data_IF_484026160940
#
_entry.id   IF_484026160940
#
_cell.length_a   1.000
_cell.length_b   1.000
_cell.length_c   1.000
_cell.angle_alpha   90.00
_cell.angle_beta   90.00
_cell.angle_gamma   90.00
#
_symmetry.space_group_name_H-M   'P 1'
#
loop_
_entity.id
_entity.type
_entity.pdbx_description
1 polymer ?
#
# COMPACT_ATOMS: atom_id res chain seq x y z
N UNK A 1 9.36 -0.47 4.94
CA UNK A 1 10.00 -1.28 3.58
C UNK A 1 9.91 -0.98 2.10
N UNK A 2 8.20 -0.53 1.85
CA UNK A 2 7.87 0.34 0.41
C UNK A 2 8.62 1.57 0.63
N UNK A 3 8.80 2.19 1.22
CA UNK A 3 9.59 3.33 1.55
C UNK A 3 10.96 3.46 0.99
N UNK A 4 11.19 2.40 1.18
CA UNK A 4 12.54 1.87 0.55
C UNK A 4 12.70 1.62 -0.83
N UNK A 5 11.52 1.18 -1.40
CA UNK A 5 11.70 1.40 -3.01
C UNK A 5 11.94 2.23 -3.52
N UNK A 6 12.02 3.52 -2.96
CA UNK A 6 12.01 4.80 -3.43
C UNK A 6 13.48 4.99 -3.57
N UNK A 7 14.38 4.67 -2.63
CA UNK A 7 15.69 5.06 -2.51
C UNK A 7 16.86 4.04 -2.78
N UNK A 8 16.44 4.30 -4.18
CA UNK A 8 18.16 3.87 -5.37
C UNK A 8 19.02 4.65 -5.00
N UNK A 9 20.22 4.13 -5.13
CA UNK A 9 21.66 4.52 -5.00
C UNK A 9 21.61 5.40 -6.38
N UNK A 10 21.14 6.77 -6.97
CA UNK A 10 21.15 7.27 -8.22
C UNK A 10 22.37 7.78 -8.74
N UNK A 11 23.33 8.19 -8.19
CA UNK A 11 24.62 8.65 -8.15
C UNK A 11 24.86 7.63 -8.57
N UNK A 12 25.04 6.44 -8.25
CA UNK A 12 25.83 5.02 -8.81
C UNK A 12 25.43 4.57 -9.92
N UNK A 13 23.93 4.31 -10.47
CA UNK A 13 23.22 4.88 -11.52
C UNK A 13 23.99 5.96 -13.01
N UNK A 14 24.31 6.79 -12.12
CA UNK A 14 24.68 8.23 -13.25
C UNK A 14 26.47 7.48 -13.24
N UNK A 15 26.62 7.17 -12.04
CA UNK A 15 28.61 7.30 -12.37
C UNK A 15 28.39 5.93 -13.61
N UNK A 16 27.52 4.85 -13.23
CA UNK A 16 27.95 3.82 -14.34
C UNK A 16 27.54 4.50 -16.00
N UNK A 17 26.59 4.82 -15.96
CA UNK A 17 25.94 5.59 -16.83
C UNK A 17 27.28 6.57 -17.65
N UNK A 18 27.17 7.27 -17.15
CA UNK A 18 28.63 8.09 -17.37
C UNK A 18 29.94 7.74 -17.68
N UNK A 19 30.18 6.22 -17.64
CA UNK A 19 31.43 5.61 -17.84
C UNK A 19 31.35 4.92 -18.76
N UNK A 20 30.05 4.42 -19.14
CA UNK A 20 30.00 4.26 -20.97
C UNK A 20 30.40 4.63 -21.95
N UNK A 21 31.94 4.55 -22.10
CA UNK A 21 31.95 5.27 -23.69
C UNK A 21 31.32 4.76 -25.14
N UNK A 22 30.73 6.10 -25.40
CA UNK A 22 29.44 6.08 -26.96
C UNK A 22 31.19 6.11 -27.80
N UNK A 23 30.55 4.89 -28.26
CA UNK A 23 31.66 4.57 -29.71
C UNK A 23 30.65 5.20 -30.85
N UNK A 24 31.26 6.07 -32.02
CA UNK A 24 30.13 6.26 -33.56
C UNK A 24 29.25 5.11 -33.65
N UNK A 25 29.83 3.80 -33.80
CA UNK A 25 28.95 2.56 -34.45
C UNK A 25 27.78 2.68 -33.64
N UNK A 26 27.46 2.79 -31.99
CA UNK A 26 26.79 2.20 -31.48
C UNK A 26 25.27 2.90 -31.09
N UNK A 27 25.79 3.70 -31.35
CA UNK A 27 24.56 4.87 -30.86
C UNK A 27 24.27 5.21 -29.91
N UNK A 28 22.77 5.89 -29.35
CA UNK A 28 22.04 5.48 -28.07
C UNK A 28 21.31 4.73 -27.47
N UNK A 29 21.29 3.85 -28.15
CA UNK A 29 20.72 2.24 -27.60
C UNK A 29 21.72 1.85 -26.97
N UNK A 30 23.18 1.87 -27.26
CA UNK A 30 24.19 0.66 -26.13
C UNK A 30 23.79 1.35 -25.16
N UNK A 31 23.39 2.67 -24.47
CA UNK A 31 23.88 2.80 -23.34
C UNK A 31 22.97 2.26 -22.57
N UNK A 32 21.15 2.44 -23.07
CA UNK A 32 20.22 2.35 -22.56
C UNK A 32 20.20 0.70 -22.35
N UNK A 33 20.81 -0.09 -23.01
CA UNK A 33 20.72 -1.33 -23.20
C UNK A 33 21.70 -1.89 -22.23
N UNK A 34 22.71 -1.26 -22.29
CA UNK A 34 23.53 -1.96 -21.22
C UNK A 34 23.28 -1.52 -19.69
N UNK A 35 22.69 0.01 -19.21
CA UNK A 35 22.05 0.10 -18.14
C UNK A 35 21.06 -0.75 -17.73
N UNK A 36 19.98 -0.90 -18.77
CA UNK A 36 18.87 -2.08 -18.22
C UNK A 36 19.33 -3.59 -17.85
N UNK A 37 20.41 -3.81 -19.00
CA UNK A 37 21.23 -5.23 -18.83
C UNK A 37 21.79 -5.47 -17.16
N UNK A 38 22.64 -4.14 -16.66
CA UNK A 38 23.09 -4.40 -15.39
C UNK A 38 22.33 -4.22 -14.38
N UNK A 39 20.74 -3.20 -14.41
CA UNK A 39 19.72 -2.55 -13.46
C UNK A 39 18.93 -4.15 -13.84
N UNK A 40 19.01 -4.69 -14.60
CA UNK A 40 18.20 -6.30 -14.73
C UNK A 40 18.56 -7.20 -13.59
N UNK A 41 20.16 -7.41 -13.92
CA UNK A 41 21.06 -7.89 -12.78
C UNK A 41 20.16 -7.80 -11.57
N UNK A 42 20.68 -6.38 -11.08
CA UNK A 42 20.96 -5.95 -9.77
C UNK A 42 19.47 -6.12 -9.38
N UNK A 43 18.71 -5.09 -9.90
CA UNK A 43 17.09 -5.69 -9.61
C UNK A 43 16.25 -6.65 -9.96
N UNK A 44 16.52 -7.87 -10.18
CA UNK A 44 15.86 -8.63 -10.57
C UNK A 44 15.08 -9.33 -9.42
N UNK A 45 15.48 -9.22 -8.24
CA UNK A 45 14.40 -8.82 -6.67
C UNK A 45 13.28 -8.35 -6.91
N UNK A 46 13.18 -7.49 -7.07
CA UNK A 46 11.97 -6.49 -7.20
C UNK A 46 10.44 -6.81 -8.16
N UNK A 47 11.28 -7.72 -8.70
CA UNK A 47 10.22 -8.37 -9.97
C UNK A 47 9.61 -9.79 -9.14
N UNK A 48 10.52 -10.48 -8.21
CA UNK A 48 9.84 -11.11 -7.10
C UNK A 48 10.00 -10.87 -6.17
N UNK A 49 9.72 -9.59 -5.57
CA UNK A 49 9.01 -9.23 -4.40
C UNK A 49 7.80 -9.74 -3.80
N UNK A 50 6.63 -9.59 -4.90
CA UNK A 50 5.19 -10.25 -4.88
C UNK A 50 5.60 -11.79 -4.70
N UNK A 51 6.60 -12.02 -5.11
CA UNK A 51 6.38 -13.74 -5.27
C UNK A 51 7.40 -14.05 -3.40
N UNK A 52 8.14 -13.10 -3.36
CA UNK A 52 8.65 -13.29 -1.84
C UNK A 52 7.82 -12.99 -0.40
N UNK A 53 6.91 -11.69 -1.19
CA UNK A 53 6.01 -11.60 0.25
C UNK A 53 4.76 -12.51 -0.13
N UNK A 54 4.34 -12.79 -1.04
CA UNK A 54 3.51 -14.17 -0.74
C UNK A 54 4.29 -15.54 -0.11
N UNK A 55 5.03 -15.58 -0.01
CA UNK A 55 5.77 -16.58 0.47
C UNK A 55 6.05 -16.68 1.78
N UNK A 56 6.62 -15.64 2.73
CA UNK A 56 6.52 -14.84 3.81
C UNK A 56 5.30 -15.03 4.25
N UNK A 57 4.68 -14.34 3.56
CA UNK A 57 2.85 -14.23 4.36
C UNK A 57 2.09 -15.49 4.47
N UNK A 58 2.45 -16.47 3.85
CA UNK A 58 1.85 -17.87 4.07
C UNK A 58 2.65 -18.62 4.93
N UNK A 59 3.75 -18.07 5.66
CA UNK A 59 4.49 -18.79 6.90
C UNK A 59 3.41 -18.29 8.35
N UNK A 60 2.93 -16.90 8.01
CA UNK A 60 1.90 -16.33 9.38
C UNK A 60 0.78 -17.47 9.88
N UNK A 61 1.08 -18.05 10.74
CA UNK A 61 0.16 -18.95 11.75
C UNK A 61 -1.49 -18.43 12.19
N UNK A 62 -1.91 -17.40 11.50
CA UNK A 62 -3.10 -17.06 11.59
C UNK A 62 -3.89 -18.15 12.11
N UNK A 63 -4.09 -19.13 12.12
CA UNK A 63 -5.58 -20.07 12.96
C UNK A 63 -5.07 -20.09 14.25
N UNK A 64 -3.65 -20.00 14.76
CA UNK A 64 -3.56 -19.99 16.22
C UNK A 64 -3.84 -18.69 16.82
N UNK A 65 -4.34 -17.49 16.22
CA UNK A 65 -4.47 -16.01 16.78
C UNK A 65 -6.32 -16.17 17.26
N UNK A 66 -5.80 -15.38 18.56
CA UNK A 66 -7.26 -15.15 19.48
C UNK A 66 -7.55 -13.87 18.38
N UNK A 67 -9.28 -13.84 18.28
CA UNK A 67 -9.74 -12.52 18.38
C UNK A 67 -9.57 -11.12 19.47
N UNK A 68 -9.06 -9.71 19.16
CA UNK A 68 -8.76 -9.06 20.41
C UNK A 68 -9.69 -8.00 20.69
N UNK A 69 -11.45 -8.05 19.98
CA UNK A 69 -12.40 -7.37 20.17
C UNK A 69 -13.63 -7.76 19.70
N UNK A 70 -14.94 -7.73 20.48
CA UNK A 70 -15.91 -8.57 20.36
C UNK A 70 -16.61 -7.27 19.12
N UNK A 71 -16.32 -6.08 18.70
CA UNK A 71 -16.77 -4.85 18.02
C UNK A 71 -16.43 -5.79 16.62
N UNK A 72 -15.91 -6.34 16.11
CA UNK A 72 -15.45 -6.85 14.43
C UNK A 72 -16.64 -8.11 14.75
N UNK A 73 -17.38 -8.38 13.90
CA UNK A 73 -18.75 -8.90 13.87
C UNK A 73 -19.28 -8.92 12.45
N UNK A 74 -20.03 -10.04 12.03
CA UNK A 74 -20.26 -10.60 10.76
C UNK A 74 -21.93 -10.16 10.37
N UNK A 75 -22.20 -8.64 10.52
CA UNK A 75 -22.98 -7.95 10.93
C UNK A 75 -23.81 -7.77 9.45
N UNK A 76 -25.40 -7.67 9.09
CA UNK A 76 -25.77 -7.67 7.77
C UNK A 76 -25.48 -6.68 6.85
N UNK A 77 -24.81 -5.68 7.18
CA UNK A 77 -24.64 -4.03 6.93
C UNK A 77 -23.42 -4.04 6.73
N UNK A 78 -21.99 -4.09 7.75
CA UNK A 78 -21.09 -4.12 7.60
C UNK A 78 -20.00 -4.81 6.67
N UNK A 79 -18.97 -3.54 5.94
CA UNK A 79 -18.24 -3.86 5.09
C UNK A 79 -17.01 -3.75 5.46
N UNK A 80 -15.76 -4.81 5.62
CA UNK A 80 -14.49 -4.88 5.92
C UNK A 80 -13.48 -4.48 4.66
N UNK A 81 -12.91 -3.28 4.72
CA UNK A 81 -11.53 -2.97 4.18
C UNK A 81 -10.31 -3.32 5.18
N UNK A 82 -9.29 -4.47 4.00
CA UNK A 82 -8.00 -4.50 5.01
C UNK A 82 -6.87 -3.94 3.66
N UNK A 83 -6.05 -3.73 4.48
CA UNK A 83 -4.50 -3.31 3.81
C UNK A 83 -3.56 -4.42 3.91
N UNK A 84 -3.87 -5.70 5.02
CA UNK A 84 -3.42 -6.66 5.08
C UNK A 84 -3.43 -7.60 4.08
N UNK A 85 -2.13 -8.39 3.69
CA UNK A 85 -2.88 -9.78 2.95
C UNK A 85 -2.94 -10.93 3.23
N UNK A 86 -2.74 -10.98 4.91
CA UNK A 86 -3.62 -12.23 5.53
C UNK A 86 -5.33 -12.25 5.69
N UNK A 87 -5.68 -13.37 5.94
CA UNK A 87 -6.92 -13.18 5.60
C UNK A 87 -7.03 -13.72 7.63
N UNK A 88 -6.95 -12.06 7.83
CA UNK A 88 -7.40 -12.57 9.37
C UNK A 88 -8.53 -12.11 9.87
N UNK A 89 -9.23 -11.35 8.82
CA UNK A 89 -10.93 -11.31 9.05
C UNK A 89 -11.28 -11.93 9.11
N UNK A 90 -11.31 -13.19 8.39
CA UNK A 90 -11.63 -14.45 7.40
C UNK A 90 -11.86 -15.52 8.81
N UNK A 91 -10.14 -15.91 8.77
CA UNK A 91 -9.92 -16.97 9.92
C UNK A 91 -10.20 -16.52 11.24
N UNK A 92 -10.32 -15.64 11.89
CA UNK A 92 -9.97 -15.16 13.27
C UNK A 92 -11.33 -14.39 13.56
N UNK A 93 -12.48 -13.47 12.90
CA UNK A 93 -13.20 -13.11 13.76
C UNK A 93 -14.36 -13.84 12.33
N UNK A 94 -14.31 -14.96 11.83
CA UNK A 94 -15.44 -15.63 10.42
C UNK A 94 -16.23 -14.64 9.79
N UNK A 95 -15.64 -13.33 9.24
CA UNK A 95 -16.24 -12.56 8.85
C UNK A 95 -16.29 -13.19 7.22
N UNK A 96 -17.52 -13.21 6.28
CA UNK A 96 -17.94 -13.69 5.24
C UNK A 96 -16.73 -13.28 3.78
N UNK A 97 -16.57 -13.87 3.55
CA UNK A 97 -15.24 -13.40 2.06
C UNK A 97 -16.04 -12.48 1.27
N UNK A 98 -17.01 -11.86 1.04
CA UNK A 98 -17.85 -11.17 0.40
C UNK A 98 -17.96 -9.80 0.85
N UNK A 99 -17.76 -10.06 2.12
CA UNK A 99 -17.84 -8.32 2.98
C UNK A 99 -16.66 -7.84 3.03
N UNK A 100 -15.20 -8.48 2.99
CA UNK A 100 -13.76 -8.26 3.27
C UNK A 100 -13.05 -7.92 1.68
N UNK A 101 -12.59 -7.03 1.93
CA UNK A 101 -12.06 -5.87 0.49
C UNK A 101 -10.63 -5.95 1.30
N UNK A 102 -9.56 -6.89 -0.14
CA UNK A 102 -8.44 -6.95 0.35
C UNK A 102 -7.73 -5.65 -0.58
N UNK A 103 -7.33 -4.51 -0.29
CA UNK A 103 -7.22 -3.20 -0.94
C UNK A 103 -6.02 -3.46 -1.89
N UNK A 104 -4.94 -3.95 -1.32
CA UNK A 104 -3.89 -4.55 -1.59
C UNK A 104 -3.48 -5.98 -1.91
N UNK A 105 -4.55 -6.71 -2.46
CA UNK A 105 -4.79 -7.89 -2.71
C UNK A 105 -4.61 -8.69 -1.88
N UNK A 106 -4.95 -10.62 -1.55
CA UNK A 106 -4.90 -11.26 -0.85
C UNK A 106 -4.03 -12.25 -0.90
N UNK A 107 -3.67 -13.43 0.19
CA UNK A 107 -3.12 -14.96 -0.13
C UNK A 107 -3.91 -15.60 -0.58
N UNK A 108 -5.27 -15.64 -0.86
CA UNK A 108 -5.98 -16.96 -1.77
C UNK A 108 -5.45 -17.23 -2.69
N UNK A 109 -5.52 -18.31 -2.71
CA UNK A 109 -5.03 -19.21 -3.85
C UNK A 109 -5.35 -18.59 -5.62
N UNK A 110 -6.11 -17.66 -5.10
CA UNK A 110 -6.91 -17.38 -6.73
C UNK A 110 -7.11 -15.89 -6.91
N UNK A 111 -6.11 -15.11 -5.87
CA UNK A 111 -6.10 -13.78 -6.06
C UNK A 111 -4.75 -13.18 -7.02
N UNK A 112 -4.66 -12.09 -7.43
CA UNK A 112 -4.05 -11.39 -8.06
C UNK A 112 -2.85 -11.07 -7.13
N UNK A 113 -1.63 -10.53 -7.90
CA UNK A 113 -0.85 -10.35 -7.05
C UNK A 113 -0.48 -8.89 -6.18
N UNK A 114 0.07 -9.43 -4.78
CA UNK A 114 -0.20 -7.85 -4.25
C UNK A 114 0.43 -7.01 -4.80
N UNK A 115 -0.28 -5.67 -4.37
CA UNK A 115 0.25 -4.55 -4.58
C UNK A 115 1.25 -3.74 -4.00
N UNK A 116 2.94 -3.75 -4.16
CA UNK A 116 3.94 -3.61 -3.51
C UNK A 116 4.58 -2.21 -4.01
N UNK A 117 4.87 -1.12 -3.96
CA UNK A 117 5.60 -0.26 -4.56
C UNK A 117 5.96 1.32 -3.44
N UNK A 118 6.74 2.49 -3.52
CA UNK A 118 6.11 3.41 -3.23
C UNK A 118 5.82 4.75 -3.77
N UNK A 119 5.24 5.25 -3.07
CA UNK A 119 4.36 6.60 -3.01
C UNK A 119 4.58 7.49 -3.32
N UNK A 120 6.32 7.83 -4.09
CA UNK A 120 6.92 9.17 -4.08
C UNK A 120 7.02 9.74 -5.89
N UNK A 121 5.57 9.61 -6.06
CA UNK A 121 5.61 10.26 -7.41
C UNK A 121 6.84 11.16 -7.88
N UNK A 122 7.08 12.70 -6.54
CA UNK A 122 8.00 13.40 -7.12
C UNK A 122 9.12 13.16 -7.42
N UNK A 123 9.83 11.93 -7.12
CA UNK A 123 10.89 11.60 -7.66
C UNK A 123 10.81 11.34 -9.38
N UNK A 124 9.65 10.72 -9.94
CA UNK A 124 9.59 10.54 -11.22
C UNK A 124 9.35 12.06 -11.67
N UNK A 125 8.60 12.49 -11.46
CA UNK A 125 8.68 14.36 -12.31
C UNK A 125 9.55 14.86 -12.37
N UNK A 126 10.82 14.92 -10.86
CA UNK A 126 12.17 15.46 -10.69
C UNK A 126 12.81 14.88 -12.34
N UNK A 127 13.01 13.61 -12.19
CA UNK A 127 13.46 12.85 -12.95
C UNK A 127 13.25 13.50 -14.52
N UNK A 128 11.88 13.57 -14.77
CA UNK A 128 11.39 13.85 -16.08
C UNK A 128 11.99 14.97 -16.30
N UNK A 129 12.02 16.65 -15.53
CA UNK A 129 12.79 17.51 -15.67
C UNK A 129 13.79 17.34 -16.07
N UNK A 130 14.37 16.67 -15.43
CA UNK A 130 15.84 16.86 -16.00
C UNK A 130 16.30 15.56 -17.68
N UNK A 131 15.34 15.00 -17.86
CA UNK A 131 15.25 14.62 -19.64
C UNK A 131 15.14 15.56 -20.00
N UNK A 132 13.63 16.56 -20.38
CA UNK A 132 13.45 17.39 -20.87
C UNK A 132 14.52 18.74 -20.84
N UNK A 133 15.09 18.79 -19.85
CA UNK A 133 16.50 19.54 -19.57
C UNK A 133 17.56 19.16 -20.51
N UNK A 134 18.09 17.96 -20.52
CA UNK A 134 18.84 17.25 -21.39
C UNK A 134 18.44 17.62 -22.94
N UNK A 135 17.32 16.52 -23.38
CA UNK A 135 16.68 16.89 -24.65
C UNK A 135 16.73 18.43 -25.04
N UNK A 136 16.71 19.64 -24.16
CA UNK A 136 17.11 20.67 -24.79
C UNK A 136 18.11 21.23 -24.85
N UNK A 137 19.16 20.52 -24.49
CA UNK A 137 20.60 20.48 -24.86
C UNK A 137 21.28 20.01 -25.69
N UNK A 138 20.50 18.99 -26.14
CA UNK A 138 21.11 17.53 -27.24
C UNK A 138 21.93 16.65 -26.25
N UNK A 139 21.66 16.61 -24.97
CA UNK A 139 22.74 15.83 -24.63
C UNK A 139 21.94 14.29 -24.22
N UNK A 140 22.15 13.49 -25.68
CA UNK A 140 21.71 12.00 -25.51
C UNK A 140 22.40 11.32 -24.34
N UNK A 141 22.92 11.23 -23.93
CA UNK A 141 23.85 10.64 -22.66
C UNK A 141 22.61 10.28 -21.85
N UNK A 142 22.70 11.67 -21.42
CA UNK A 142 21.95 12.16 -19.92
C UNK A 142 20.24 11.68 -20.48
N UNK A 143 19.91 11.89 -20.94
CA UNK A 143 18.67 11.49 -21.41
C UNK A 143 19.06 10.08 -21.39
N UNK A 144 19.35 9.30 -21.60
CA UNK A 144 19.37 7.80 -21.52
C UNK A 144 19.77 7.15 -20.96
N UNK A 145 20.32 8.00 -19.58
CA UNK A 145 20.65 7.74 -17.85
C UNK A 145 19.25 7.89 -17.30
N UNK A 146 18.97 9.11 -18.04
CA UNK A 146 17.89 9.43 -16.91
C UNK A 146 16.45 8.57 -17.19
N UNK A 147 16.18 8.21 -18.49
CA UNK A 147 15.42 7.08 -18.78
C UNK A 147 15.08 6.28 -18.15
N UNK A 148 16.57 5.40 -17.85
CA UNK A 148 16.95 4.18 -16.63
C UNK A 148 16.08 4.31 -15.42
N UNK A 149 16.38 5.50 -14.73
CA UNK A 149 16.27 6.16 -13.22
C UNK A 149 14.71 6.56 -13.28
N UNK A 150 14.27 6.96 -14.50
CA UNK A 150 12.63 7.18 -14.35
C UNK A 150 12.36 5.46 -14.41
N UNK A 151 12.58 4.71 -15.49
CA UNK A 151 11.91 3.89 -15.26
C UNK A 151 11.61 2.73 -14.36
N UNK A 152 12.47 2.74 -13.73
CA UNK A 152 13.14 2.35 -12.32
C UNK A 152 12.05 3.02 -11.36
N UNK A 153 11.64 4.22 -10.85
CA UNK A 153 11.18 4.39 -9.86
C UNK A 153 9.51 4.58 -10.63
N UNK A 154 9.43 4.14 -11.75
CA UNK A 154 7.62 4.36 -12.22
C UNK A 154 7.42 2.82 -12.46
N UNK A 155 8.55 1.67 -12.46
CA UNK A 155 8.29 0.30 -12.12
C UNK A 155 8.04 -0.06 -10.79
N UNK A 156 8.64 0.24 -9.55
CA UNK A 156 8.25 0.54 -8.37
C UNK A 156 7.41 1.28 -7.62
N UNK A 157 6.79 2.25 -8.45
CA UNK A 157 5.51 3.09 -8.02
C UNK A 157 4.55 2.13 -7.64
N UNK A 158 3.81 2.40 -6.61
CA UNK A 158 2.53 1.33 -5.90
C UNK A 158 0.98 1.57 -7.05
N UNK A 159 0.84 0.99 -7.53
CA UNK A 159 -0.48 1.18 -8.51
C UNK A 159 -1.67 1.13 -7.38
N UNK A 160 -1.86 2.13 -7.24
CA UNK A 160 -3.16 2.48 -6.35
C UNK A 160 -4.40 2.52 -6.67
N UNK A 161 -4.44 2.15 -8.02
CA UNK A 161 -5.90 2.18 -8.91
C UNK A 161 -6.21 0.07 -9.23
N UNK A 162 -4.72 -0.39 -9.18
CA UNK A 162 -4.97 -1.85 -9.22
C UNK A 162 -5.91 -2.13 -8.54
N UNK A 163 -6.68 -2.19 -7.68
CA UNK A 163 -7.81 -2.32 -6.34
C UNK A 163 -9.19 -1.68 -6.51
N UNK A 164 -8.77 -0.04 -6.68
CA UNK A 164 -9.62 0.90 -6.88
C UNK A 164 -10.82 0.55 -7.30
N UNK A 165 -11.18 -0.53 -8.25
CA UNK A 165 -12.65 -0.96 -8.34
C UNK A 165 -13.67 -1.53 -7.15
N UNK A 166 -12.65 -2.26 -6.21
CA UNK A 166 -13.49 -2.86 -4.94
C UNK A 166 -14.07 -1.90 -4.26
N UNK A 167 -13.29 -0.78 -4.46
CA UNK A 167 -14.62 0.75 -3.24
C UNK A 167 -15.57 1.15 -3.65
N UNK A 168 -16.09 0.82 -5.27
CA UNK A 168 -17.29 0.96 -5.35
C UNK A 168 -18.17 0.32 -4.68
N UNK A 169 -17.86 -0.83 -3.72
CA UNK A 169 -18.86 -1.37 -3.08
C UNK A 169 -19.10 -0.52 -1.67
N UNK A 170 -18.03 0.45 -1.30
CA UNK A 170 -18.00 0.93 -0.21
C UNK A 170 -19.12 2.14 -0.66
N UNK A 171 -18.97 2.67 -1.97
CA UNK A 171 -20.23 3.90 -2.54
C UNK A 171 -21.51 3.32 -2.39
N UNK A 172 -21.16 1.98 -2.89
CA UNK A 172 -23.28 1.48 -2.80
C UNK A 172 -23.50 1.06 -1.55
N UNK A 173 -22.83 0.74 -0.41
CA UNK A 173 -23.26 0.84 0.97
C UNK A 173 -23.57 1.91 1.95
N UNK A 174 -22.86 2.90 1.61
CA UNK A 174 -23.32 4.36 1.96
C UNK A 174 -22.97 3.95 3.60
N UNK A 175 -21.52 4.19 4.11
CA UNK A 175 -21.37 3.68 5.74
C UNK A 175 -21.54 4.99 6.14
N UNK A 176 -22.29 5.27 7.33
CA UNK A 176 -22.16 6.65 8.21
C UNK A 176 -20.80 6.80 9.13
N UNK A 177 -20.94 5.57 8.96
CA UNK A 177 -19.07 5.64 10.18
C UNK A 177 -18.03 4.86 9.38
N UNK A 178 -16.87 5.41 9.53
CA UNK A 178 -15.21 4.32 9.23
C UNK A 178 -14.93 4.62 10.26
N UNK A 179 -14.28 3.06 10.60
CA UNK A 179 -13.49 2.94 12.00
C UNK A 179 -12.13 2.24 11.19
N UNK A 180 -11.27 3.12 11.71
CA UNK A 180 -9.49 3.18 11.22
C UNK A 180 -8.86 2.21 11.85
N UNK A 181 -8.96 0.87 12.20
CA UNK A 181 -7.85 0.34 13.15
C UNK A 181 -7.06 -0.15 12.34
N UNK A 182 -5.75 -0.11 13.23
CA UNK A 182 -4.27 -0.17 12.91
C UNK A 182 -3.35 -0.11 11.75
N UNK A 183 -4.07 1.08 11.22
CA UNK A 183 -3.32 1.99 10.19
C UNK A 183 -2.54 2.80 10.80
N UNK A 184 -1.44 2.68 9.52
CA UNK A 184 -0.35 4.11 10.15
C UNK A 184 -0.63 5.43 9.47
N UNK A 185 -1.68 5.92 8.83
CA UNK A 185 -2.10 6.61 7.75
C UNK A 185 -0.76 7.00 6.89
N UNK A 186 -0.13 6.35 6.75
CA UNK A 186 1.04 7.36 6.25
C UNK A 186 0.62 7.48 4.81
N UNK A 187 1.36 8.12 4.16
CA UNK A 187 1.13 9.02 2.91
C UNK A 187 1.00 8.40 1.74
N UNK A 188 1.61 6.85 1.33
CA UNK A 188 1.83 6.00 0.02
C UNK A 188 -0.12 5.37 0.19
N UNK A 189 -0.65 5.16 1.04
CA UNK A 189 -2.15 4.87 1.26
C UNK A 189 -3.02 5.44 0.91
N UNK A 190 -2.74 7.09 1.44
CA UNK A 190 -3.53 8.79 1.71
C UNK A 190 -4.64 8.36 0.50
N UNK A 191 -4.41 7.88 -0.64
CA UNK A 191 -5.24 8.22 -2.05
C UNK A 191 -6.16 6.83 -1.78
N UNK A 192 -6.43 6.15 -1.17
CA UNK A 192 -7.43 5.34 -0.64
C UNK A 192 -8.72 6.15 -0.16
N UNK A 193 -8.09 6.68 1.11
CA UNK A 193 -8.98 7.42 2.13
C UNK A 193 -9.87 8.30 1.64
N UNK A 194 -8.73 8.81 0.67
CA UNK A 194 -9.39 10.19 0.03
C UNK A 194 -10.25 9.59 -0.98
N UNK A 195 -10.71 8.41 -2.05
CA UNK A 195 -11.44 8.21 -2.52
C UNK A 195 -12.62 7.52 -1.75
N UNK A 196 -12.66 7.02 -0.67
CA UNK A 196 -13.39 6.41 0.31
C UNK A 196 -14.37 7.66 0.72
N UNK A 197 -13.43 8.54 0.97
CA UNK A 197 -14.15 9.74 1.27
C UNK A 197 -15.21 10.29 0.10
N UNK A 198 -14.85 10.77 -0.83
CA UNK A 198 -15.58 10.64 -2.40
C UNK A 198 -16.39 10.13 -2.46
N UNK A 199 -16.75 8.55 -2.42
CA UNK A 199 -17.58 8.21 -2.14
C UNK A 199 -18.29 8.31 -1.77
N UNK A 200 -18.48 8.37 -0.47
CA UNK A 200 -19.59 8.40 0.71
C UNK A 200 -20.05 9.95 0.77
N UNK A 201 -19.71 10.94 -0.18
CA UNK A 201 -20.39 12.49 -0.21
C UNK A 201 -19.95 12.77 1.08
N UNK A 202 -18.55 12.90 1.41
CA UNK A 202 -18.16 13.82 2.38
C UNK A 202 -19.05 13.60 3.58
N UNK A 203 -19.83 12.95 4.17
CA UNK A 203 -20.43 12.82 5.02
C UNK A 203 -19.87 11.89 6.23
N UNK A 204 -19.78 10.92 6.04
CA UNK A 204 -19.13 10.19 7.25
C UNK A 204 -18.62 10.47 8.28
N UNK A 205 -18.85 9.89 9.21
CA UNK A 205 -17.70 9.94 10.42
C UNK A 205 -16.63 9.04 10.59
N UNK A 206 -15.61 9.61 10.42
CA UNK A 206 -14.29 8.91 10.83
C UNK A 206 -13.43 8.57 12.10
N UNK A 207 -13.72 7.33 12.35
CA UNK A 207 -13.15 7.29 13.92
C UNK A 207 -11.44 6.37 13.98
N UNK A 208 -10.91 7.08 14.29
CA UNK A 208 -9.58 6.26 14.49
C UNK A 208 -9.29 5.70 15.71
N UNK A 209 -8.89 4.04 15.86
CA UNK A 209 -8.46 3.78 17.21
C UNK A 209 -6.97 4.05 17.49
N UNK A 210 -6.67 4.77 17.97
CA UNK A 210 -5.83 5.38 18.60
C UNK A 210 -4.45 4.45 19.32
N UNK A 211 -3.39 3.62 19.04
CA UNK A 211 -2.91 2.66 20.18
C UNK A 211 -1.90 3.41 21.20
N UNK A 212 -1.35 4.69 20.53
CA UNK A 212 -0.33 5.63 21.57
C UNK A 212 -0.99 6.83 21.72
N UNK A 213 -0.60 7.35 22.53
CA UNK A 213 -1.43 9.05 22.56
C UNK A 213 -0.55 9.91 21.56
N UNK A 214 0.25 9.88 21.50
CA UNK A 214 1.31 10.59 20.71
C UNK A 214 1.46 10.74 19.26
N UNK A 215 0.71 9.53 18.81
CA UNK A 215 0.54 9.13 17.73
C UNK A 215 -0.92 10.19 17.38
N UNK A 216 -1.63 10.38 18.23
CA UNK A 216 -3.17 10.85 17.82
C UNK A 216 -3.14 11.89 16.73
N UNK A 217 -2.14 12.84 17.32
CA UNK A 217 -2.44 13.74 16.43
C UNK A 217 -1.38 13.88 14.74
N UNK A 218 -0.61 13.10 14.56
CA UNK A 218 -0.39 12.41 13.57
C UNK A 218 -1.37 11.82 12.66
N UNK A 219 -1.95 10.90 13.45
CA UNK A 219 -2.92 9.81 12.67
C UNK A 219 -3.91 10.84 12.18
N UNK A 220 -4.80 11.98 12.80
CA UNK A 220 -5.68 13.24 12.50
C UNK A 220 -5.07 13.48 11.48
N UNK A 221 -3.78 14.36 11.32
CA UNK A 221 -3.50 15.30 10.29
C UNK A 221 -3.02 14.46 9.17
N UNK A 222 -2.87 13.31 9.00
CA UNK A 222 -2.90 12.31 7.64
C UNK A 222 -4.24 12.35 7.23
N UNK A 223 -5.48 11.58 7.73
CA UNK A 223 -6.69 11.89 7.30
C UNK A 223 -7.36 13.60 7.28
N UNK A 224 -6.79 14.63 7.27
CA UNK A 224 -6.54 16.34 7.18
C UNK A 224 -6.47 16.22 5.86
N UNK A 225 -4.73 15.99 5.82
CA UNK A 225 -4.18 15.85 4.20
C UNK A 225 -4.75 14.71 3.15
N UNK A 226 -5.54 13.96 3.72
CA UNK A 226 -6.20 13.34 2.99
C UNK A 226 -7.30 13.91 2.53
N UNK A 227 -7.56 15.22 3.17
CA UNK A 227 -9.09 16.15 2.58
C UNK A 227 -10.24 15.90 3.39
N UNK A 228 -10.52 15.04 4.26
CA UNK A 228 -11.47 14.73 5.29
C UNK A 228 -11.59 16.10 5.93
N UNK A 229 -12.68 16.32 6.52
CA UNK A 229 -12.95 17.64 7.36
C UNK A 229 -12.65 17.16 8.87
N UNK A 230 -11.74 18.02 9.14
CA UNK A 230 -11.03 17.80 10.84
C UNK A 230 -12.37 17.54 11.56
N UNK A 231 -13.53 18.34 11.18
CA UNK A 231 -14.83 18.00 12.21
C UNK A 231 -15.59 16.81 12.17
N UNK A 232 -15.43 16.22 11.09
CA UNK A 232 -15.47 14.37 11.07
C UNK A 232 -14.87 13.51 11.58
N UNK A 233 -13.68 13.69 11.90
CA UNK A 233 -12.81 13.09 12.78
C UNK A 233 -13.11 12.66 14.13
N UNK A 234 -13.06 11.65 14.70
CA UNK A 234 -12.88 11.42 16.17
C UNK A 234 -11.91 10.11 16.07
N UNK A 235 -11.49 10.14 17.71
CA UNK A 235 -10.78 9.34 17.88
C UNK A 235 -10.59 8.69 19.64
N UNK A 236 -10.64 7.09 19.07
CA UNK A 236 -10.43 6.72 20.83
C UNK A 236 -9.47 5.62 20.89
N UNK A 237 -9.46 5.30 22.28
CA UNK A 237 -8.17 4.39 22.59
C UNK A 237 -8.39 3.06 22.60
N UNK A 238 -7.29 2.08 21.96
CA UNK A 238 -7.12 1.15 21.71
C UNK A 238 -7.58 -0.11 22.42
N UNK A 239 -7.52 0.97 23.98
CA UNK A 239 -7.78 -0.59 25.12
C UNK A 239 -9.74 -0.18 25.02
N UNK A 240 -10.28 1.08 24.37
CA UNK A 240 -11.57 0.85 24.38
C UNK A 240 -12.20 -0.07 23.07
N UNK A 241 -11.28 -0.16 22.43
CA UNK A 241 -11.74 -0.65 20.88
C UNK A 241 -11.59 -2.40 20.97
N UNK A 242 -9.85 -2.60 21.44
CA UNK A 242 -9.49 -4.08 21.87
C UNK A 242 -9.51 -4.61 23.67
N UNK A 243 -11.14 -4.92 23.26
CA UNK A 243 -12.05 -5.09 24.56
C UNK A 243 -11.88 -6.86 24.96
N UNK A 244 -11.05 -7.64 24.27
CA UNK A 244 -11.36 -9.11 24.99
C UNK A 244 -9.78 -9.78 25.43
N UNK A 245 -9.29 -9.82 26.87
CA UNK A 245 -8.46 -10.38 27.48
C UNK A 245 -8.19 -12.10 26.71
N UNK A 246 -7.05 -12.72 26.70
CA UNK A 246 -6.86 -13.90 26.15
C UNK A 246 -8.05 -15.24 26.45
N UNK A 247 -8.83 -15.17 28.04
CA UNK A 247 -9.54 -15.72 28.22
C UNK A 247 -11.14 -15.40 27.52
N UNK A 248 -11.37 -14.27 27.44
CA UNK A 248 -12.42 -14.04 26.87
C UNK A 248 -12.47 -14.63 25.30
N UNK A 249 -11.09 -14.15 24.58
CA UNK A 249 -10.82 -13.80 23.20
C UNK A 249 -11.36 -15.69 23.05
N UNK A 250 -10.55 -16.64 23.56
CA UNK A 250 -10.74 -18.37 23.50
C UNK A 250 -12.26 -18.60 23.77
N UNK A 251 -12.89 -17.86 24.24
CA UNK A 251 -14.46 -17.75 24.23
C UNK A 251 -14.93 -17.79 23.29
N UNK A 252 -14.81 -16.77 22.72
CA UNK A 252 -15.37 -16.15 21.54
C UNK A 252 -15.21 -16.41 20.57
N UNK A 253 -13.62 -17.16 20.15
CA UNK A 253 -13.47 -17.91 19.16
C UNK A 253 -14.26 -19.11 18.85
N UNK A 254 -14.21 -20.25 20.12
CA UNK A 254 -15.44 -21.11 20.55
C UNK A 254 -16.54 -20.95 19.51
N UNK A 255 -17.32 -19.53 20.62
CA UNK A 255 -18.96 -19.36 19.93
C UNK A 255 -19.01 -18.64 18.30
N UNK A 256 -18.40 -17.97 18.09
CA UNK A 256 -17.80 -17.98 16.31
C UNK A 256 -17.76 -19.82 15.90
N UNK A 257 -16.82 -20.26 16.09
CA UNK A 257 -16.81 -22.09 15.15
C UNK A 257 -18.20 -22.93 15.23
N UNK A 258 -18.53 -22.46 16.32
CA UNK A 258 -20.17 -23.75 17.10
C UNK A 258 -21.32 -22.81 16.30
N UNK A 259 -21.05 -21.95 15.30
CA UNK A 259 -21.85 -21.20 14.63
C UNK A 259 -22.31 -21.63 13.42
N UNK A 260 -21.07 -22.11 12.84
CA UNK A 260 -21.22 -22.84 11.57
C UNK A 260 -21.52 -24.61 11.47
#
# INVERSE_FOLDING_TARGET
FESNLANIDEDSIIESGTSIEMDLESGDVGIEDTLYSYFTNEYQYIQKLSVYLKEWVRTIRIRDCLPRTSKIKDNSDDLFLTFNYTATLENVYLIRPDKVIHIHGSLRDYTPDPVIGHGNKMRIDRISKKIEEAESLFDEKWVSICRVVRDYYSTTLKNTNKYSGCLERIRRSQPNEIIVVGHSLDGIDLPYFTLIDNYTDNKNIWTIVVHRDKEKLKLVNSLVTAGIDRKRIRTIPSGEFFDLDDTAAAHRITELRYRF
#
